data_IF_181766441850
#
_entry.id   IF_181766441850
#
_cell.length_a   1.000
_cell.length_b   1.000
_cell.length_c   1.000
_cell.angle_alpha   90.00
_cell.angle_beta   90.00
_cell.angle_gamma   90.00
#
_symmetry.space_group_name_H-M   'P 1'
#
loop_
_entity.id
_entity.type
_entity.pdbx_description
1 polymer ?
#
# COMPACT_ATOMS: atom_id res chain seq x y z
N UNK A 1 -27.07 8.84 -17.54
CA UNK A 1 -28.17 8.96 -16.58
C UNK A 1 -27.21 8.46 -15.10
N UNK A 2 -27.33 8.83 -13.71
CA UNK A 2 -26.06 7.93 -12.99
C UNK A 2 -27.18 7.59 -12.33
N UNK A 3 -27.02 6.02 -11.33
CA UNK A 3 -27.64 5.31 -10.45
C UNK A 3 -27.82 6.65 -8.90
N UNK A 4 -28.87 6.74 -8.46
CA UNK A 4 -28.52 7.45 -6.91
C UNK A 4 -28.57 6.52 -6.30
N UNK A 5 -27.29 7.47 -5.03
CA UNK A 5 -26.56 6.31 -4.35
C UNK A 5 -27.47 5.89 -3.29
N UNK A 6 -29.27 6.37 -3.00
CA UNK A 6 -30.06 5.93 -2.45
C UNK A 6 -31.05 5.32 -2.89
N UNK A 7 -31.65 3.88 -2.95
CA UNK A 7 -32.12 3.35 -3.74
C UNK A 7 -33.12 2.31 -2.58
N UNK A 8 -33.99 2.26 -2.37
CA UNK A 8 -35.14 1.23 -1.75
C UNK A 8 -34.80 -0.11 -1.71
N UNK A 9 -34.03 -0.26 -2.16
CA UNK A 9 -33.08 -1.44 -2.20
C UNK A 9 -31.52 -1.68 -1.86
N UNK A 10 -30.93 -2.26 -0.98
CA UNK A 10 -29.55 -1.98 -1.29
C UNK A 10 -29.02 -2.32 -2.17
N UNK A 11 -27.74 -1.79 -3.21
CA UNK A 11 -27.66 -1.75 -4.27
C UNK A 11 -26.04 -2.15 -3.89
N UNK A 12 -25.47 -3.13 -3.67
CA UNK A 12 -23.36 -2.64 -3.68
C UNK A 12 -22.59 -2.19 -4.83
N UNK A 13 -22.16 -1.56 -3.67
CA UNK A 13 -20.87 -0.04 -4.47
C UNK A 13 -20.36 -0.96 -5.58
N UNK A 14 -20.20 -1.77 -5.85
CA UNK A 14 -19.40 -2.61 -6.87
C UNK A 14 -20.36 -2.38 -8.12
N UNK A 15 -21.91 -2.89 -7.96
CA UNK A 15 -22.39 -3.05 -9.10
C UNK A 15 -23.16 -1.57 -9.69
N UNK A 16 -23.30 -0.78 -8.63
CA UNK A 16 -23.63 0.70 -8.81
C UNK A 16 -22.35 1.08 -9.62
N UNK A 17 -21.11 0.82 -9.37
CA UNK A 17 -20.10 1.52 -10.33
C UNK A 17 -19.83 0.79 -11.41
N UNK A 18 -20.14 -0.49 -11.78
CA UNK A 18 -20.33 -1.40 -13.33
C UNK A 18 -21.25 -0.29 -14.09
N UNK A 19 -22.70 -0.29 -13.32
CA UNK A 19 -23.70 0.23 -14.16
C UNK A 19 -23.39 1.86 -14.30
N UNK A 20 -23.11 2.73 -13.38
CA UNK A 20 -22.83 3.91 -13.98
C UNK A 20 -21.61 4.07 -14.86
N UNK A 21 -20.71 2.95 -15.16
CA UNK A 21 -19.75 3.52 -16.24
C UNK A 21 -20.66 2.52 -17.77
N UNK A 22 -21.42 1.84 -17.74
CA UNK A 22 -21.90 1.55 -18.72
C UNK A 22 -22.78 2.76 -19.45
N UNK A 23 -23.39 3.43 -18.67
CA UNK A 23 -24.03 4.45 -18.47
C UNK A 23 -23.43 5.37 -18.78
N UNK A 24 -22.71 6.13 -18.73
CA UNK A 24 -21.29 7.20 -18.71
C UNK A 24 -21.58 8.12 -19.79
N UNK A 25 -21.33 9.13 -19.68
CA UNK A 25 -22.27 10.28 -20.49
C UNK A 25 -21.15 10.43 -21.78
N UNK A 26 -20.07 10.05 -21.35
CA UNK A 26 -18.72 10.04 -22.07
C UNK A 26 -18.34 8.80 -22.36
N UNK A 27 -18.92 8.62 -24.14
CA UNK A 27 -18.39 7.21 -24.36
C UNK A 27 -16.78 6.89 -24.32
N UNK A 28 -15.86 6.96 -24.25
CA UNK A 28 -14.22 6.41 -23.65
C UNK A 28 -14.53 6.26 -22.39
N UNK A 29 -15.40 6.52 -21.65
CA UNK A 29 -15.62 6.41 -19.94
C UNK A 29 -16.37 4.68 -20.06
N UNK A 30 -16.95 4.47 -20.80
CA UNK A 30 -18.06 3.14 -21.07
C UNK A 30 -16.85 1.56 -21.48
N UNK A 31 -17.16 0.75 -21.11
CA UNK A 31 -16.68 -0.47 -21.10
C UNK A 31 -16.63 -0.41 -23.15
N UNK A 32 -15.68 -0.75 -23.37
CA UNK A 32 -15.32 -0.88 -25.15
C UNK A 32 -15.99 -1.89 -25.67
N UNK A 33 -16.15 -3.01 -24.93
CA UNK A 33 -17.20 -4.08 -25.44
C UNK A 33 -17.73 -4.74 -24.89
N UNK A 34 -18.66 -5.65 -25.08
CA UNK A 34 -19.32 -6.20 -24.01
C UNK A 34 -18.49 -7.20 -23.43
N UNK A 35 -17.82 -7.97 -23.39
CA UNK A 35 -16.57 -9.05 -22.88
C UNK A 35 -15.56 -8.32 -21.91
N UNK A 36 -15.31 -6.66 -21.82
CA UNK A 36 -14.49 -6.34 -20.55
C UNK A 36 -16.20 -6.22 -19.54
N UNK A 37 -17.49 -5.76 -20.52
CA UNK A 37 -18.66 -5.64 -19.16
C UNK A 37 -19.12 -6.73 -18.64
N UNK A 38 -18.39 -8.21 -19.01
CA UNK A 38 -19.03 -8.87 -19.07
C UNK A 38 -18.11 -10.11 -18.20
N UNK A 39 -16.66 -9.56 -18.38
CA UNK A 39 -15.44 -9.24 -17.30
C UNK A 39 -15.64 -8.91 -16.08
N UNK A 40 -15.96 -8.02 -15.92
CA UNK A 40 -16.80 -6.86 -14.71
C UNK A 40 -17.71 -7.37 -13.41
N UNK A 41 -19.08 -7.70 -14.97
CA UNK A 41 -20.12 -8.86 -14.21
C UNK A 41 -19.48 -9.97 -13.50
N UNK A 42 -18.87 -10.93 -13.97
CA UNK A 42 -18.33 -11.97 -13.46
C UNK A 42 -17.50 -11.71 -12.26
N UNK A 43 -16.58 -11.26 -12.24
CA UNK A 43 -16.06 -10.50 -11.18
C UNK A 43 -16.40 -10.61 -10.22
N UNK A 44 -17.37 -8.87 -10.50
CA UNK A 44 -18.48 -8.68 -9.02
C UNK A 44 -19.32 -10.01 -8.97
N UNK A 45 -19.67 -11.01 -9.92
CA UNK A 45 -20.40 -12.07 -9.15
C UNK A 45 -20.12 -13.35 -8.29
N UNK A 46 -18.73 -13.58 -8.96
CA UNK A 46 -17.47 -14.69 -8.20
C UNK A 46 -17.09 -14.03 -6.97
N UNK A 47 -16.66 -12.70 -6.77
CA UNK A 47 -16.39 -11.74 -5.43
C UNK A 47 -17.63 -12.14 -4.43
N UNK A 48 -18.70 -12.58 -4.65
CA UNK A 48 -19.83 -13.21 -3.68
C UNK A 48 -20.11 -14.58 -3.16
N UNK A 49 -19.20 -15.23 -4.30
CA UNK A 49 -19.46 -16.56 -3.87
C UNK A 49 -17.83 -17.43 -3.45
N UNK A 50 -18.70 -18.03 -2.33
CA UNK A 50 -17.16 -18.62 -1.43
C UNK A 50 -16.14 -19.51 -2.13
N UNK A 51 -16.19 -19.38 -4.03
CA UNK A 51 -15.47 -20.76 -4.47
C UNK A 51 -14.39 -19.85 -5.00
N UNK A 52 -13.63 -18.79 -4.65
CA UNK A 52 -12.33 -18.37 -4.68
C UNK A 52 -12.49 -17.88 -6.66
N UNK A 53 -13.31 -18.14 -7.10
CA UNK A 53 -13.13 -17.48 -8.39
C UNK A 53 -13.14 -15.87 -8.68
N UNK A 54 -13.52 -15.74 -10.90
CA UNK A 54 -12.86 -14.12 -11.06
C UNK A 54 -11.72 -13.40 -10.53
N UNK A 55 -11.50 -11.93 -10.35
CA UNK A 55 -10.31 -11.43 -10.39
C UNK A 55 -9.66 -11.95 -9.19
N UNK A 56 -9.80 -12.92 -8.14
CA UNK A 56 -9.42 -12.99 -7.12
C UNK A 56 -8.04 -14.05 -7.67
N UNK A 57 -9.16 -15.20 -7.96
CA UNK A 57 -8.61 -16.69 -8.98
C UNK A 57 -7.98 -16.32 -9.88
N UNK A 58 -7.79 -15.42 -10.61
CA UNK A 58 -6.80 -14.77 -12.12
C UNK A 58 -5.34 -14.24 -11.06
N UNK A 59 -5.56 -13.22 -10.12
CA UNK A 59 -4.65 -12.81 -9.17
C UNK A 59 -3.80 -13.68 -9.12
N UNK A 60 -3.94 -15.28 -8.13
CA UNK A 60 -3.63 -16.07 -7.04
C UNK A 60 -2.98 -17.17 -8.70
N UNK A 61 -4.17 -17.04 -9.45
CA UNK A 61 -2.75 -18.23 -11.01
C UNK A 61 -1.46 -17.50 -11.12
N UNK A 62 -1.98 -16.05 -11.57
CA UNK A 62 -1.13 -14.87 -11.86
C UNK A 62 0.64 -15.12 -10.79
N UNK A 63 0.13 -15.17 -9.80
CA UNK A 63 0.89 -15.52 -9.01
C UNK A 63 2.01 -16.57 -8.71
N UNK A 64 0.90 -17.54 -9.34
CA UNK A 64 1.56 -19.09 -9.46
C UNK A 64 2.50 -19.07 -10.72
N UNK A 65 2.32 -18.32 -12.23
CA UNK A 65 2.82 -18.22 -13.14
C UNK A 65 3.90 -17.57 -13.14
N UNK A 66 3.83 -16.27 -12.81
CA UNK A 66 4.70 -14.91 -13.09
C UNK A 66 5.39 -14.35 -11.56
N UNK A 67 5.20 -15.26 -10.64
CA UNK A 67 5.66 -14.86 -9.56
C UNK A 67 4.96 -13.34 -8.81
N UNK A 68 5.62 -12.98 -7.99
CA UNK A 68 4.84 -11.66 -7.48
C UNK A 68 5.22 -10.69 -7.69
N UNK A 69 7.05 -9.80 -7.68
CA UNK A 69 6.87 -8.63 -8.81
C UNK A 69 8.53 -8.64 -8.87
N UNK A 70 8.74 -8.11 -10.14
CA UNK A 70 10.35 -8.40 -10.47
C UNK A 70 11.10 -7.75 -9.44
N UNK A 71 12.39 -8.45 -9.48
CA UNK A 71 13.67 -8.02 -9.02
C UNK A 71 14.16 -6.48 -9.85
N UNK A 72 14.18 -5.18 -9.02
CA UNK A 72 15.08 -4.34 -9.71
C UNK A 72 16.28 -4.62 -10.48
N UNK A 73 16.24 -4.00 -11.35
CA UNK A 73 17.69 -3.93 -12.29
C UNK A 73 18.51 -3.97 -10.98
N UNK A 74 19.82 -5.34 -11.30
CA UNK A 74 20.99 -5.24 -10.71
C UNK A 74 20.62 -5.66 -9.42
N UNK A 75 19.78 -5.94 -9.03
CA UNK A 75 19.56 -6.61 -7.29
C UNK A 75 20.10 -8.09 -6.82
N UNK A 76 20.62 -8.88 -7.62
CA UNK A 76 21.69 -9.82 -7.62
C UNK A 76 22.97 -9.36 -7.64
N UNK A 77 23.53 -8.56 -8.27
CA UNK A 77 24.81 -7.97 -7.88
C UNK A 77 25.08 -7.21 -7.03
N UNK A 78 23.77 -6.42 -6.61
CA UNK A 78 23.97 -5.90 -4.94
C UNK A 78 24.09 -6.72 -4.01
N UNK A 79 23.29 -7.92 -3.94
CA UNK A 79 23.11 -8.96 -2.53
C UNK A 79 24.48 -9.47 -2.78
N UNK A 80 25.15 -9.96 -4.06
CA UNK A 80 26.25 -11.08 -4.26
C UNK A 80 27.48 -9.64 -3.44
N UNK A 81 27.15 -8.31 -3.78
CA UNK A 81 28.40 -7.90 -2.99
C UNK A 81 27.82 -7.10 -1.58
N UNK A 82 26.90 -7.09 -1.32
CA UNK A 82 26.46 -7.08 0.22
C UNK A 82 27.04 -8.07 1.36
N UNK A 83 26.92 -9.30 0.22
CA UNK A 83 26.53 -10.55 1.23
C UNK A 83 28.14 -11.28 1.20
N UNK A 84 29.01 -10.88 0.05
CA UNK A 84 30.66 -11.50 0.38
C UNK A 84 31.28 -10.73 0.94
N UNK A 85 31.12 -9.30 2.07
CA UNK A 85 31.73 -9.42 2.92
C UNK A 85 31.73 -9.70 4.10
N UNK A 86 32.83 -10.30 4.64
CA UNK A 86 32.24 -11.68 6.05
C UNK A 86 32.30 -10.52 7.13
N UNK A 87 32.87 -9.31 7.37
CA UNK A 87 32.52 -8.24 8.31
C UNK A 87 31.11 -8.00 8.20
N UNK A 88 30.23 -7.99 7.51
CA UNK A 88 28.95 -7.06 7.72
C UNK A 88 27.79 -7.89 8.66
N UNK A 89 27.46 -6.62 8.85
CA UNK A 89 26.63 -6.62 10.15
C UNK A 89 25.18 -6.76 9.33
N UNK A 90 24.08 -7.98 10.48
CA UNK A 90 22.92 -8.12 9.45
C UNK A 90 22.12 -7.11 9.71
N UNK A 91 22.04 -5.89 10.33
CA UNK A 91 21.53 -4.70 9.97
C UNK A 91 22.05 -3.99 9.07
N UNK A 92 23.66 -4.16 8.07
CA UNK A 92 23.58 -3.53 6.88
C UNK A 92 23.13 -4.03 5.74
N UNK A 93 22.73 -5.46 6.06
CA UNK A 93 22.34 -6.28 4.76
C UNK A 93 20.43 -6.32 4.77
N UNK A 94 19.85 -6.14 6.12
CA UNK A 94 18.70 -5.42 6.43
C UNK A 94 18.39 -4.68 5.63
N UNK A 95 19.18 -2.89 5.91
CA UNK A 95 18.90 -2.14 5.12
C UNK A 95 19.00 -2.34 3.87
N UNK A 96 20.00 -2.72 3.24
CA UNK A 96 19.68 -3.09 1.58
C UNK A 96 18.81 -3.80 0.95
N UNK A 97 18.21 -4.48 2.01
CA UNK A 97 17.29 -5.38 1.11
C UNK A 97 15.92 -5.47 1.46
N UNK A 98 15.98 -4.22 2.31
CA UNK A 98 14.77 -3.01 2.53
C UNK A 98 14.26 -2.25 1.11
N UNK A 99 15.34 -1.69 0.49
CA UNK A 99 15.64 -0.82 -0.34
C UNK A 99 14.81 -1.57 -2.13
N UNK A 100 14.43 -3.13 -1.70
CA UNK A 100 14.04 -3.65 -2.88
C UNK A 100 12.68 -4.41 -2.18
N UNK A 101 12.23 -3.94 -2.75
CA UNK A 101 10.32 -4.47 -2.49
C UNK A 101 10.01 -5.34 -2.71
N UNK A 102 10.77 -6.18 -4.13
CA UNK A 102 10.60 -7.64 -4.49
C UNK A 102 11.00 -7.97 -3.32
N UNK A 103 12.71 -8.30 -3.02
CA UNK A 103 13.20 -8.72 -2.14
C UNK A 103 12.53 -9.01 -0.91
N UNK A 104 12.32 -7.97 -0.30
CA UNK A 104 11.56 -7.82 0.96
C UNK A 104 10.66 -8.46 0.80
N UNK A 105 9.46 -8.65 0.20
CA UNK A 105 8.13 -9.23 0.12
C UNK A 105 8.76 -10.61 -0.17
N UNK A 106 9.43 -10.99 -0.76
CA UNK A 106 9.94 -12.57 -1.09
C UNK A 106 10.75 -13.00 -0.01
N UNK A 107 11.60 -12.19 0.92
CA UNK A 107 11.92 -12.53 2.14
C UNK A 107 10.60 -13.31 3.42
N UNK A 108 9.98 -12.26 3.24
CA UNK A 108 8.50 -12.06 4.55
C UNK A 108 7.94 -13.65 3.90
N UNK A 109 7.53 -13.24 2.72
CA UNK A 109 6.72 -14.44 2.30
C UNK A 109 7.24 -16.17 2.51
N UNK A 110 8.47 -16.27 2.31
CA UNK A 110 9.42 -17.53 1.90
C UNK A 110 9.62 -17.74 3.31
N UNK A 111 9.74 -16.99 4.80
CA UNK A 111 9.58 -17.16 5.95
C UNK A 111 8.25 -17.61 6.99
N UNK A 112 7.42 -17.11 6.29
CA UNK A 112 6.01 -16.86 7.08
C UNK A 112 5.21 -18.04 6.17
N UNK A 113 5.46 -18.22 4.80
CA UNK A 113 4.59 -19.59 4.43
C UNK A 113 5.08 -20.60 4.67
N UNK A 114 6.56 -20.85 5.43
CA UNK A 114 7.32 -22.13 6.25
C UNK A 114 6.70 -22.13 7.61
N UNK A 115 6.35 -21.25 8.19
CA UNK A 115 5.84 -21.18 9.26
C UNK A 115 4.61 -22.11 9.36
N UNK A 116 3.38 -21.70 8.05
CA UNK A 116 2.42 -22.11 8.04
C UNK A 116 2.39 -23.96 7.61
N UNK A 117 3.19 -23.97 7.00
CA UNK A 117 3.46 -25.46 6.81
C UNK A 117 3.76 -26.11 7.78
N UNK A 118 4.02 -25.75 8.81
CA UNK A 118 4.67 -27.00 10.21
C UNK A 118 6.17 -26.97 10.20
N UNK A 119 6.88 -25.73 9.72
CA UNK A 119 8.31 -25.81 10.20
C UNK A 119 8.19 -25.14 11.54
N UNK A 120 8.87 -25.60 12.58
CA UNK A 120 8.76 -24.91 13.68
C UNK A 120 9.92 -23.64 14.00
N UNK A 121 9.42 -22.46 13.94
CA UNK A 121 10.19 -21.36 14.25
C UNK A 121 9.84 -20.48 15.58
N UNK A 122 10.59 -20.77 16.52
CA UNK A 122 10.41 -20.49 17.70
C UNK A 122 10.33 -19.03 17.81
N UNK A 123 8.89 -19.11 18.50
CA UNK A 123 8.63 -17.63 18.48
C UNK A 123 7.06 -17.64 17.93
N UNK A 124 6.21 -16.94 18.85
CA UNK A 124 4.51 -16.28 18.39
C UNK A 124 4.19 -15.60 17.80
N UNK A 125 3.59 -15.67 16.24
CA UNK A 125 3.16 -14.26 15.41
C UNK A 125 4.05 -14.55 14.05
N UNK A 126 4.01 -13.54 13.21
CA UNK A 126 4.54 -13.47 11.87
C UNK A 126 5.68 -12.58 12.34
N UNK A 127 6.69 -13.12 11.41
CA UNK A 127 8.43 -12.32 11.33
C UNK A 127 7.72 -10.82 10.55
N UNK A 128 7.70 -9.69 11.13
CA UNK A 128 7.91 -8.32 10.27
C UNK A 128 8.96 -8.10 10.19
N UNK A 129 10.71 -8.29 10.61
CA UNK A 129 11.56 -7.68 10.71
C UNK A 129 13.02 -8.43 9.54
N UNK A 130 13.15 -7.61 8.99
CA UNK A 130 14.59 -8.40 7.79
C UNK A 130 15.60 -8.54 8.09
N UNK A 131 15.78 -8.33 10.00
CA UNK A 131 17.05 -8.43 10.50
C UNK A 131 16.02 -10.21 11.13
N UNK A 132 15.57 -10.02 11.28
CA UNK A 132 14.82 -11.45 12.39
C UNK A 132 14.77 -12.61 11.17
N UNK A 133 14.69 -12.04 9.81
CA UNK A 133 14.46 -12.78 8.21
C UNK A 133 15.50 -13.17 8.17
N UNK A 134 16.95 -12.47 8.21
CA UNK A 134 18.00 -12.50 7.26
C UNK A 134 18.78 -13.65 8.58
N UNK A 135 18.62 -13.42 10.16
CA UNK A 135 19.39 -14.27 11.27
C UNK A 135 18.69 -15.48 10.97
N UNK A 136 17.01 -15.64 10.50
CA UNK A 136 16.99 -17.15 10.51
C UNK A 136 17.22 -18.11 9.15
N UNK A 137 17.09 -17.38 7.95
CA UNK A 137 17.46 -18.13 6.41
C UNK A 137 19.04 -18.11 6.38
N UNK A 138 19.62 -17.09 7.21
CA UNK A 138 20.87 -16.42 6.50
C UNK A 138 21.64 -15.70 5.56
N UNK A 139 22.54 -15.65 5.06
CA UNK A 139 22.92 -14.95 3.97
C UNK A 139 22.93 -15.62 2.66
N UNK A 140 22.86 -17.24 2.70
CA UNK A 140 22.72 -17.67 1.93
C UNK A 140 21.15 -17.72 1.29
N UNK A 141 20.11 -17.90 2.13
CA UNK A 141 18.88 -17.85 1.98
C UNK A 141 18.47 -16.29 1.32
N UNK A 142 19.31 -15.14 1.19
CA UNK A 142 19.03 -13.96 1.02
C UNK A 142 19.23 -14.24 -0.29
N UNK A 143 20.50 -14.46 -0.37
CA UNK A 143 20.85 -14.95 -1.92
C UNK A 143 20.33 -15.81 -2.68
N UNK A 144 19.35 -16.76 -2.73
CA UNK A 144 18.38 -17.74 -2.95
C UNK A 144 17.20 -16.73 -3.14
N UNK A 145 16.83 -16.41 -2.39
CA UNK A 145 15.58 -15.25 -2.72
C UNK A 145 15.91 -14.68 -4.39
N UNK A 146 16.89 -13.82 -3.71
CA UNK A 146 17.32 -12.57 -4.91
C UNK A 146 17.18 -13.37 -5.87
N UNK A 147 17.98 -14.56 -6.17
CA UNK A 147 17.63 -15.85 -7.52
C UNK A 147 16.64 -16.08 -7.90
N UNK A 148 16.04 -16.00 -7.35
CA UNK A 148 14.12 -16.77 -7.73
C UNK A 148 13.95 -15.60 -8.06
N UNK A 149 13.63 -14.08 -8.09
CA UNK A 149 12.65 -13.39 -8.48
C UNK A 149 12.94 -13.69 -9.81
N UNK A 150 11.60 -12.85 -10.58
CA UNK A 150 11.96 -12.65 -12.06
C UNK A 150 12.92 -11.38 -12.28
N UNK A 151 13.23 -11.45 -13.58
CA UNK A 151 14.10 -9.89 -13.87
C UNK A 151 13.50 -8.83 -14.63
N UNK A 152 13.56 -7.72 -14.16
CA UNK A 152 12.90 -6.54 -14.69
C UNK A 152 13.06 -6.75 -15.86
N UNK A 153 11.78 -6.48 -16.78
CA UNK A 153 10.79 -5.69 -15.93
C UNK A 153 9.80 -7.14 -16.10
N UNK A 154 9.99 -8.59 -16.58
CA UNK A 154 9.14 -9.38 -16.46
C UNK A 154 8.31 -9.11 -17.84
N UNK A 155 7.23 -9.87 -17.72
CA UNK A 155 5.99 -9.64 -18.75
C UNK A 155 5.46 -8.38 -19.29
N UNK A 156 6.07 -7.16 -18.40
CA UNK A 156 5.79 -5.47 -18.70
C UNK A 156 6.03 -5.40 -20.07
N UNK A 157 5.60 -4.52 -20.83
CA UNK A 157 5.94 -3.72 -21.80
C UNK A 157 6.72 -2.15 -21.29
N UNK A 158 7.47 -1.63 -21.82
CA UNK A 158 8.27 -0.03 -21.56
C UNK A 158 7.25 0.56 -20.77
N UNK A 159 6.29 1.36 -21.07
CA UNK A 159 5.09 2.05 -20.78
C UNK A 159 4.33 1.52 -19.29
N UNK A 160 4.61 0.31 -18.92
CA UNK A 160 3.81 -0.61 -18.25
C UNK A 160 4.72 -0.89 -16.91
N UNK A 161 5.93 -0.76 -17.33
CA UNK A 161 7.48 -0.95 -16.60
C UNK A 161 7.72 0.27 -16.18
N UNK A 162 7.40 1.71 -16.61
CA UNK A 162 8.06 3.02 -16.01
C UNK A 162 6.81 3.66 -15.25
N UNK A 163 5.13 2.92 -15.71
CA UNK A 163 4.08 2.87 -14.78
C UNK A 163 4.30 2.46 -13.57
N UNK A 164 4.79 0.71 -13.60
CA UNK A 164 5.45 0.21 -11.51
C UNK A 164 6.73 0.84 -11.39
N UNK A 165 7.80 1.43 -12.05
CA UNK A 165 8.26 2.02 -11.34
C UNK A 165 8.23 2.73 -10.62
N UNK A 166 6.85 4.30 -11.33
CA UNK A 166 6.32 4.89 -10.60
C UNK A 166 5.90 4.69 -9.27
N UNK A 167 4.91 3.36 -9.72
CA UNK A 167 4.25 3.01 -8.24
C UNK A 167 5.38 2.72 -7.04
N UNK A 168 6.62 2.04 -7.25
CA UNK A 168 7.31 1.19 -6.41
C UNK A 168 8.02 2.52 -5.72
N UNK A 169 8.45 3.59 -6.23
CA UNK A 169 9.53 4.92 -5.56
C UNK A 169 8.09 5.49 -5.27
N UNK A 170 6.81 5.76 -5.20
CA UNK A 170 5.77 6.32 -4.78
C UNK A 170 5.93 5.70 -3.03
N UNK A 171 5.53 3.91 -3.03
CA UNK A 171 5.63 3.54 -2.17
C UNK A 171 6.74 3.89 -1.22
N UNK A 172 7.67 3.55 -1.60
CA UNK A 172 9.39 3.68 -1.08
C UNK A 172 9.26 5.11 -0.05
N UNK A 173 8.80 5.94 -0.81
CA UNK A 173 8.28 7.51 -0.70
C UNK A 173 7.48 7.46 0.68
N UNK A 174 5.87 6.99 0.11
CA UNK A 174 5.35 6.37 1.98
C UNK A 174 6.08 5.66 2.97
N UNK A 175 6.91 4.28 2.60
CA UNK A 175 7.47 3.47 3.61
C UNK A 175 8.57 4.70 4.63
N UNK A 176 9.77 5.46 3.74
CA UNK A 176 10.09 6.48 4.40
C UNK A 176 9.71 8.25 5.22
N UNK A 177 8.41 8.10 4.55
CA UNK A 177 7.67 9.17 5.37
C UNK A 177 6.84 8.72 7.09
N UNK A 178 6.59 7.29 6.54
CA UNK A 178 6.66 5.96 8.03
C UNK A 178 7.37 6.34 8.80
N UNK A 179 8.65 5.78 8.45
CA UNK A 179 10.07 6.07 9.39
C UNK A 179 9.89 7.10 9.72
N UNK A 180 9.82 8.31 9.38
CA UNK A 180 10.00 9.57 9.91
C UNK A 180 8.91 10.22 10.77
N UNK A 181 7.76 9.51 10.50
CA UNK A 181 6.18 9.70 11.35
C UNK A 181 6.31 9.12 12.62
N UNK A 182 7.39 7.61 12.39
CA UNK A 182 7.15 6.38 13.74
C UNK A 182 7.23 7.22 15.22
N UNK A 183 6.11 6.69 16.55
CA UNK A 183 6.82 7.33 17.96
C UNK A 183 7.89 6.75 17.90
N UNK A 184 8.28 7.16 18.98
CA UNK A 184 9.42 7.12 19.63
C UNK A 184 9.20 5.30 20.28
N UNK A 185 10.15 4.14 20.38
CA UNK A 185 9.85 2.76 20.50
C UNK A 185 9.55 1.58 20.04
N UNK A 186 9.05 2.19 18.60
CA UNK A 186 8.59 1.39 17.17
C UNK A 186 9.80 0.93 16.30
N UNK A 187 10.01 -0.16 15.99
CA UNK A 187 11.12 -0.18 14.87
C UNK A 187 10.59 -0.35 13.80
N UNK A 188 11.80 0.98 13.19
CA UNK A 188 11.54 1.21 12.09
C UNK A 188 11.60 0.60 10.61
N UNK A 189 11.70 -0.86 10.96
CA UNK A 189 11.74 -1.64 9.77
C UNK A 189 10.39 -1.86 9.44
N UNK A 190 9.89 -2.26 10.76
CA UNK A 190 8.08 -2.77 10.77
C UNK A 190 7.12 -1.84 10.03
N UNK A 191 7.66 -0.61 10.73
CA UNK A 191 6.78 0.51 10.46
C UNK A 191 6.66 0.67 8.55
N UNK A 192 8.41 0.56 8.16
CA UNK A 192 8.70 0.83 6.64
C UNK A 192 7.70 -0.43 5.81
N UNK A 193 7.76 -1.29 6.34
CA UNK A 193 6.91 -2.77 6.23
C UNK A 193 5.55 -3.02 5.84
N UNK A 194 4.86 -2.43 6.70
CA UNK A 194 3.57 -2.38 6.94
C UNK A 194 3.17 -1.00 6.08
N UNK A 195 3.51 -0.20 6.07
CA UNK A 195 3.57 1.17 5.17
C UNK A 195 3.80 0.41 3.54
N UNK A 196 4.65 -0.36 3.28
CA UNK A 196 4.39 -1.24 1.61
C UNK A 196 3.27 -2.08 1.87
N UNK A 197 3.15 -3.03 3.36
CA UNK A 197 2.12 -3.73 2.52
C UNK A 197 1.04 -3.15 2.27
N UNK A 198 0.45 -2.30 3.05
CA UNK A 198 -0.66 -1.22 3.00
C UNK A 198 -0.73 -0.59 1.37
N UNK A 199 0.43 -0.92 0.50
CA UNK A 199 0.03 -0.96 -1.18
C UNK A 199 0.33 -2.10 -2.17
N UNK A 200 0.28 -3.40 -0.79
CA UNK A 200 0.23 -4.68 -1.71
C UNK A 200 -0.64 -4.94 -3.08
N UNK A 201 -1.62 -4.92 -2.73
CA UNK A 201 -2.92 -4.59 -3.83
C UNK A 201 -2.66 -3.72 -4.58
N UNK A 202 -1.96 -2.06 -4.60
CA UNK A 202 -1.75 -1.24 -5.82
C UNK A 202 -0.48 -2.30 -6.73
N UNK A 203 0.24 -2.27 -5.78
CA UNK A 203 1.39 -3.45 -6.70
C UNK A 203 0.98 -4.63 -7.17
N UNK A 204 0.15 -5.23 -6.98
CA UNK A 204 -0.23 -6.48 -7.14
C UNK A 204 -0.77 -6.12 -8.86
N UNK A 205 -2.21 -5.35 -8.89
CA UNK A 205 -3.27 -4.87 -9.95
C UNK A 205 -1.62 -3.92 -10.79
N UNK A 206 -0.90 -3.37 -10.81
CA UNK A 206 0.36 -2.31 -11.27
C UNK A 206 1.11 -3.55 -11.95
N UNK A 207 1.14 -4.66 -11.52
CA UNK A 207 2.51 -5.82 -12.12
C UNK A 207 1.47 -7.10 -13.28
N UNK A 208 0.38 -7.17 -12.32
CA UNK A 208 -0.16 -8.79 -12.87
C UNK A 208 -1.71 -7.95 -13.88
N UNK A 209 -1.98 -6.89 -13.47
CA UNK A 209 -3.19 -6.39 -14.50
C UNK A 209 -3.14 -4.95 -14.77
N UNK A 210 -1.76 -4.64 -15.69
CA UNK A 210 -1.44 -3.26 -15.92
C UNK A 210 -2.21 -2.37 -16.79
N UNK A 211 -3.14 -3.37 -17.77
CA UNK A 211 -3.81 -2.77 -18.50
C UNK A 211 -5.24 -1.89 -17.71
N UNK A 212 -5.98 -2.97 -16.75
CA UNK A 212 -6.74 -2.82 -15.65
C UNK A 212 -6.72 -1.16 -14.79
N UNK A 213 -5.19 -0.97 -14.46
CA UNK A 213 -4.78 -0.24 -13.41
C UNK A 213 -4.78 0.77 -14.15
N UNK A 214 -4.03 0.82 -15.55
CA UNK A 214 -4.41 2.22 -16.33
C UNK A 214 -5.57 2.56 -16.52
N UNK A 215 -6.61 1.71 -17.03
CA UNK A 215 -8.19 1.63 -16.95
C UNK A 215 -8.61 2.41 -16.06
N UNK A 216 -8.23 2.31 -14.40
CA UNK A 216 -8.68 2.48 -12.88
C UNK A 216 -8.31 3.91 -13.25
N UNK A 217 -6.50 3.99 -13.35
CA UNK A 217 -6.09 5.52 -13.23
C UNK A 217 -7.02 6.70 -14.08
N UNK A 218 -7.54 6.23 -15.47
CA UNK A 218 -8.28 6.88 -16.07
C UNK A 218 -9.78 7.36 -15.43
N UNK A 219 -10.24 6.44 -15.32
CA UNK A 219 -11.57 6.53 -14.21
C UNK A 219 -11.04 7.50 -13.63
N UNK A 220 -10.28 7.89 -12.25
CA UNK A 220 -9.69 8.41 -11.11
C UNK A 220 -10.10 9.54 -11.69
N UNK A 221 -9.52 10.44 -13.02
CA UNK A 221 -8.84 11.41 -13.60
C UNK A 221 -10.24 12.31 -13.49
N UNK A 222 -10.31 13.67 -12.92
CA UNK A 222 -11.60 14.61 -13.12
C UNK A 222 -11.56 14.41 -14.84
N UNK A 223 -12.99 15.23 -15.05
CA UNK A 223 -13.63 14.98 -16.30
C UNK A 223 -13.44 16.65 -16.47
N UNK A 224 -12.89 17.60 -17.54
CA UNK A 224 -12.46 18.74 -17.20
C UNK A 224 -14.11 19.66 -17.69
N UNK A 225 -14.05 20.28 -16.96
CA UNK A 225 -15.74 20.99 -18.04
C UNK A 225 -15.59 21.61 -19.53
N UNK A 226 -16.61 21.17 -20.24
CA UNK A 226 -16.90 21.26 -21.21
C UNK A 226 -17.63 22.30 -21.61
N UNK A 227 -16.49 23.40 -22.41
CA UNK A 227 -17.19 24.59 -22.94
C UNK A 227 -18.51 24.37 -23.56
N UNK A 228 -18.38 23.64 -24.67
CA UNK A 228 -19.07 23.54 -25.92
C UNK A 228 -20.69 23.39 -25.44
N UNK A 229 -20.66 22.24 -23.97
CA UNK A 229 -22.15 21.77 -23.88
C UNK A 229 -22.48 22.07 -22.06
N UNK A 230 -21.27 23.44 -21.95
CA UNK A 230 -22.21 24.18 -20.16
C UNK A 230 -21.28 23.34 -19.48
N UNK A 231 -21.06 22.27 -19.16
CA UNK A 231 -21.29 20.64 -18.25
C UNK A 231 -20.19 21.03 -17.54
N UNK A 232 -20.13 21.30 -16.41
CA UNK A 232 -19.10 21.73 -15.47
C UNK A 232 -18.25 20.44 -15.08
N UNK A 233 -17.08 21.12 -14.64
CA UNK A 233 -15.95 19.70 -14.28
C UNK A 233 -16.54 18.80 -13.19
N UNK A 234 -16.42 17.59 -13.53
CA UNK A 234 -17.03 16.56 -12.57
C UNK A 234 -15.39 15.69 -11.80
N UNK A 235 -16.10 15.76 -11.05
CA UNK A 235 -14.70 15.01 -10.02
C UNK A 235 -14.58 13.70 -10.62
N UNK A 236 -13.39 12.93 -10.57
CA UNK A 236 -12.64 11.05 -10.78
C UNK A 236 -13.45 10.67 -9.96
N UNK A 237 -13.49 9.57 -10.28
CA UNK A 237 -13.89 8.30 -9.34
C UNK A 237 -13.07 8.11 -8.22
N UNK A 238 -13.61 7.58 -7.10
CA UNK A 238 -12.82 6.85 -6.03
C UNK A 238 -12.01 5.82 -6.46
N UNK A 239 -10.58 5.57 -6.26
CA UNK A 239 -9.63 4.27 -6.09
C UNK A 239 -11.05 3.00 -6.14
N UNK A 240 -11.31 2.79 -4.95
CA UNK A 240 -12.38 2.19 -4.51
C UNK A 240 -13.72 1.62 -6.08
N UNK A 241 -14.45 2.78 -6.32
CA UNK A 241 -15.34 2.63 -7.05
C UNK A 241 -14.71 2.28 -8.82
N UNK A 242 -13.51 3.12 -9.07
CA UNK A 242 -12.89 2.69 -10.28
C UNK A 242 -12.18 1.02 -10.37
N UNK A 243 -11.77 0.62 -9.02
CA UNK A 243 -11.21 -0.72 -9.19
C UNK A 243 -12.78 -1.59 -8.99
N UNK A 244 -14.12 -1.51 -8.71
CA UNK A 244 -14.65 -1.92 -9.01
C UNK A 244 -15.51 -2.52 -10.40
N UNK A 245 -15.12 -1.03 -10.82
CA UNK A 245 -15.90 -0.80 -11.89
C UNK A 245 -15.03 -1.55 -13.15
N UNK A 246 -13.59 -1.83 -13.08
CA UNK A 246 -12.43 -2.02 -13.66
C UNK A 246 -12.83 -3.91 -13.73
N UNK A 247 -12.03 -4.20 -12.71
CA UNK A 247 -11.66 -5.48 -11.59
C UNK A 247 -12.73 -6.50 -11.06
N UNK A 248 -14.21 -5.93 -10.77
CA UNK A 248 -15.18 -6.48 -10.28
C UNK A 248 -14.83 -6.57 -8.79
N UNK A 249 -13.63 -6.14 -7.71
CA UNK A 249 -13.35 -6.20 -6.78
C UNK A 249 -12.46 -4.92 -6.19
N UNK A 250 -11.92 -4.71 -5.51
CA UNK A 250 -11.60 -3.76 -4.39
C UNK A 250 -10.18 -4.37 -4.60
N UNK A 251 -9.19 -3.54 -4.75
CA UNK A 251 -7.83 -3.56 -4.86
C UNK A 251 -7.27 -4.00 -2.95
N UNK A 252 -7.88 -3.61 -1.83
CA UNK A 252 -7.77 -3.95 -0.61
C UNK A 252 -7.57 -5.38 -0.25
N UNK A 253 -8.94 -6.09 -1.04
CA UNK A 253 -9.35 -7.73 -1.09
C UNK A 253 -8.05 -8.13 -2.23
N UNK A 254 -7.60 -8.11 -3.05
CA UNK A 254 -6.45 -8.21 -3.72
C UNK A 254 -4.75 -8.96 -2.73
N UNK A 255 -5.10 -7.72 -2.25
CA UNK A 255 -3.88 -7.57 -1.39
C UNK A 255 -4.25 -7.69 -0.18
N UNK A 256 -5.11 -8.56 0.21
CA UNK A 256 -5.17 -9.62 1.90
C UNK A 256 -5.36 -10.80 1.66
N UNK A 257 -5.60 -11.21 -0.04
CA UNK A 257 -5.99 -12.40 -0.37
C UNK A 257 -3.95 -12.56 -0.97
N UNK A 258 -3.09 -12.01 -0.97
CA UNK A 258 -1.95 -12.17 -1.11
C UNK A 258 -1.49 -12.21 -0.18
N UNK A 259 -1.68 -11.64 1.37
CA UNK A 259 -1.11 -11.60 2.60
C UNK A 259 -1.60 -12.57 3.44
N UNK A 260 -2.63 -13.07 3.09
CA UNK A 260 -3.17 -14.38 3.45
C UNK A 260 -2.72 -15.61 3.10
N UNK A 261 -1.94 -15.75 1.69
CA UNK A 261 -1.08 -16.55 1.09
C UNK A 261 -0.08 -16.88 1.45
N UNK A 262 0.78 -15.53 2.18
CA UNK A 262 2.10 -15.43 2.58
C UNK A 262 2.02 -15.60 4.23
N UNK A 263 0.94 -16.28 4.82
CA UNK A 263 0.94 -16.91 5.77
C UNK A 263 0.70 -15.83 7.21
N UNK A 264 0.52 -14.39 6.94
CA UNK A 264 0.68 -13.36 7.74
C UNK A 264 -0.80 -13.45 8.52
N UNK A 265 -0.58 -13.07 9.61
CA UNK A 265 -1.88 -13.37 10.56
C UNK A 265 -2.24 -12.11 10.65
N UNK A 266 -3.69 -12.51 11.27
CA UNK A 266 -5.11 -11.70 11.23
C UNK A 266 -4.36 -9.60 12.22
N UNK A 267 -3.84 -9.89 12.65
CA UNK A 267 -2.92 -8.65 13.12
C UNK A 267 -1.61 -7.83 12.18
N UNK A 268 -1.50 -8.77 11.42
CA UNK A 268 -0.68 -8.19 10.35
C UNK A 268 -1.38 -7.45 9.22
N UNK A 269 -2.39 -8.36 9.07
CA UNK A 269 -3.50 -7.78 7.92
C UNK A 269 -4.39 -6.53 8.25
N UNK A 270 -4.67 -6.87 9.71
CA UNK A 270 -5.03 -5.27 10.29
C UNK A 270 -4.53 -4.06 9.91
N UNK A 271 -3.05 -4.32 10.18
CA UNK A 271 -2.05 -3.11 10.08
C UNK A 271 -2.08 -2.95 8.58
N UNK A 272 -1.70 -4.00 7.67
CA UNK A 272 -2.06 -3.68 6.36
C UNK A 272 -2.63 -3.38 5.67
N UNK A 273 -3.95 -3.25 6.61
CA UNK A 273 -5.47 -2.26 5.74
C UNK A 273 -5.49 -1.19 5.78
N UNK A 274 -5.26 0.01 4.68
CA UNK A 274 -5.26 1.42 4.90
C UNK A 274 -6.72 1.59 5.76
N UNK A 275 -6.45 2.94 6.54
CA UNK A 275 -7.55 3.46 6.73
C UNK A 275 -8.49 4.14 5.64
N UNK A 276 -9.74 4.01 5.40
CA UNK A 276 -10.71 4.67 4.16
C UNK A 276 -10.24 6.24 4.15
N UNK A 277 -10.47 6.85 3.74
CA UNK A 277 -10.19 8.48 3.71
C UNK A 277 -11.56 8.96 4.52
N UNK A 278 -12.90 8.72 4.37
CA UNK A 278 -13.98 9.34 4.54
C UNK A 278 -14.13 8.35 6.12
N UNK A 279 -13.33 7.26 6.81
CA UNK A 279 -13.35 6.86 8.23
C UNK A 279 -13.29 7.69 9.10
N UNK A 280 -13.63 7.80 10.29
CA UNK A 280 -13.46 8.98 11.43
C UNK A 280 -11.67 8.26 12.21
N UNK A 281 -10.67 8.71 12.13
CA UNK A 281 -9.32 8.27 12.97
C UNK A 281 -10.24 8.40 14.41
N UNK A 282 -9.78 7.14 14.91
CA UNK A 282 -10.02 7.24 16.57
C UNK A 282 -8.45 7.21 17.65
N UNK A 283 -8.88 7.29 18.76
CA UNK A 283 -7.04 7.02 19.20
C UNK A 283 -7.12 5.60 19.06
N UNK A 284 -5.66 5.06 19.00
CA UNK A 284 -5.47 3.83 19.02
C UNK A 284 -5.61 2.89 20.31
N UNK A 285 -6.23 1.64 20.20
CA UNK A 285 -6.36 1.18 21.70
C UNK A 285 -5.23 -0.29 21.38
N UNK A 286 -3.91 -0.13 20.56
CA UNK A 286 -3.31 -0.84 20.70
C UNK A 286 -1.75 -0.50 19.79
N UNK A 287 -0.68 -1.29 19.91
CA UNK A 287 0.72 -1.19 18.99
C UNK A 287 0.31 -1.46 17.50
N UNK A 288 -0.85 -2.31 17.33
CA UNK A 288 -1.13 -2.79 15.82
C UNK A 288 -1.85 -1.46 15.43
N UNK A 289 -2.72 -0.93 16.00
CA UNK A 289 -3.32 0.36 15.69
C UNK A 289 -2.40 1.79 15.23
N UNK A 290 -1.42 1.73 16.00
CA UNK A 290 -0.18 2.81 16.42
C UNK A 290 0.72 2.73 14.91
N UNK A 291 0.36 1.48 14.45
CA UNK A 291 1.24 1.53 13.26
C UNK A 291 0.43 0.99 12.31
N UNK A 292 -1.02 0.57 12.19
CA UNK A 292 -1.90 1.07 10.70
C UNK A 292 -1.86 2.18 10.76
N UNK A 293 -2.12 3.38 11.70
CA UNK A 293 -2.67 5.00 11.95
C UNK A 293 -1.11 5.11 11.09
N UNK A 294 -0.15 5.22 11.50
CA UNK A 294 1.29 5.74 11.16
C UNK A 294 1.09 5.74 9.71
N UNK A 295 1.34 4.29 9.18
CA UNK A 295 1.10 3.87 7.68
C UNK A 295 0.13 4.81 7.35
N UNK A 296 -0.94 4.75 7.26
CA UNK A 296 -2.12 5.57 6.88
C UNK A 296 -1.74 6.95 6.56
N UNK A 297 -0.98 7.58 7.40
CA UNK A 297 -1.25 8.82 7.14
C UNK A 297 -0.17 9.21 6.64
N UNK A 298 0.99 8.51 6.47
CA UNK A 298 1.79 8.80 5.50
C UNK A 298 1.45 8.02 4.35
N UNK A 299 0.87 7.45 3.76
CA UNK A 299 0.46 7.20 2.67
C UNK A 299 -0.45 8.66 2.14
N UNK A 300 -1.87 8.91 3.09
CA UNK A 300 -2.25 10.13 2.58
C UNK A 300 -1.52 11.21 2.35
N UNK A 301 -0.36 11.79 3.07
CA UNK A 301 -0.10 12.61 2.91
C UNK A 301 1.50 12.58 1.42
N UNK A 302 1.40 11.55 1.42
CA UNK A 302 2.43 11.15 -0.23
C UNK A 302 1.30 11.24 -0.84
N UNK A 303 0.04 10.78 -0.90
CA UNK A 303 -1.12 10.92 -1.67
C UNK A 303 -1.43 12.35 -2.04
N UNK A 304 -1.16 13.22 -1.18
CA UNK A 304 -1.90 15.26 -1.16
C UNK A 304 -0.45 15.41 -2.25
N UNK A 305 0.76 15.10 -1.86
CA UNK A 305 1.81 16.03 -2.65
C UNK A 305 2.43 15.36 -3.91
N UNK A 306 1.61 13.76 -4.48
CA UNK A 306 2.29 13.36 -5.60
C UNK A 306 0.86 13.53 -6.68
N UNK A 307 -0.45 14.16 -5.81
CA UNK A 307 -1.51 14.14 -7.21
C UNK A 307 -1.92 15.59 -7.28
N UNK A 308 -1.34 16.10 -6.08
CA UNK A 308 -1.86 17.79 -5.77
C UNK A 308 -0.57 18.86 -5.59
N UNK A 309 -0.97 19.98 -6.44
CA UNK A 309 0.42 20.69 -6.32
C UNK A 309 -0.13 21.85 -5.92
N UNK A 310 0.61 23.27 -5.62
CA UNK A 310 0.88 24.55 -4.68
C UNK A 310 -0.09 24.26 -3.59
N UNK A 311 -1.04 25.23 -3.59
CA UNK A 311 -1.91 25.92 -2.42
C UNK A 311 -3.02 24.43 -2.37
N UNK A 312 -3.59 23.61 -3.27
CA UNK A 312 -3.82 22.47 -2.75
C UNK A 312 -3.60 21.11 -2.34
N UNK A 313 -2.15 21.21 -2.32
CA UNK A 313 -1.22 20.39 -1.87
C UNK A 313 -0.82 20.92 -0.36
N UNK A 314 -0.48 21.90 0.14
CA UNK A 314 -0.67 22.70 1.13
C UNK A 314 -2.07 22.00 2.52
N UNK A 315 -3.15 22.29 1.45
CA UNK A 315 -4.65 22.32 2.12
C UNK A 315 -4.87 21.03 2.62
N UNK A 316 -4.34 20.30 1.56
CA UNK A 316 -4.69 18.49 1.68
C UNK A 316 -3.68 17.96 3.13
N UNK A 317 -2.55 18.49 2.79
CA UNK A 317 -1.69 18.34 3.97
C UNK A 317 -1.88 18.98 5.55
N UNK A 318 -2.70 19.84 5.39
CA UNK A 318 -3.09 20.46 6.50
C UNK A 318 -4.49 19.66 7.08
N UNK A 319 -5.39 19.11 5.93
CA UNK A 319 -6.01 18.05 6.37
C UNK A 319 -6.10 16.94 7.49
N UNK A 320 -4.93 16.09 6.36
CA UNK A 320 -4.33 15.04 6.71
C UNK A 320 -3.62 14.91 8.44
N UNK A 321 -2.91 16.29 8.68
CA UNK A 321 -2.58 16.88 9.76
C UNK A 321 -3.54 16.99 10.85
N UNK A 322 -5.03 17.09 10.32
CA UNK A 322 -6.29 17.73 11.66
C UNK A 322 -6.79 16.44 11.67
N UNK A 323 -6.41 15.26 10.77
CA UNK A 323 -7.27 14.30 10.60
C UNK A 323 -6.73 12.93 11.90
N UNK A 324 -4.96 13.08 11.96
CA UNK A 324 -4.24 12.28 12.33
C UNK A 324 -4.11 12.92 13.65
N UNK A 325 -4.13 13.77 14.05
CA UNK A 325 -3.54 14.82 14.94
C UNK A 325 -3.97 14.52 16.86
N UNK A 326 -4.95 13.89 16.91
CA UNK A 326 -5.48 13.28 18.21
C UNK A 326 -5.05 11.93 18.63
N UNK A 327 -4.95 11.03 17.30
CA UNK A 327 -4.88 9.75 17.13
C UNK A 327 -2.82 9.79 17.56
N UNK A 328 -1.99 10.42 17.12
CA UNK A 328 -1.04 10.31 16.69
C UNK A 328 0.11 11.69 17.07
N UNK A 329 -0.73 12.71 17.67
CA UNK A 329 -0.05 13.74 18.11
C UNK A 329 0.74 14.60 17.10
N UNK A 330 0.35 14.27 15.63
CA UNK A 330 1.47 14.59 14.71
C UNK A 330 0.36 16.52 14.53
N UNK A 331 1.29 17.41 13.58
CA UNK A 331 0.40 18.33 12.76
C UNK A 331 1.28 18.54 11.79
N UNK A 332 0.70 20.19 10.88
CA UNK A 332 1.03 19.64 9.77
C UNK A 332 2.94 19.99 9.30
N UNK A 333 4.00 20.38 10.06
CA UNK A 333 4.93 20.85 10.08
C UNK A 333 5.46 19.45 10.25
N UNK A 334 4.92 18.67 11.11
CA UNK A 334 5.89 17.05 11.11
C UNK A 334 5.34 16.41 9.95
N UNK A 335 4.29 16.68 9.52
CA UNK A 335 3.94 16.14 7.99
C UNK A 335 4.77 16.51 6.64
N UNK A 336 5.34 17.67 7.00
CA UNK A 336 6.28 18.38 5.93
C UNK A 336 7.86 17.50 5.88
N UNK A 337 8.49 17.81 7.19
CA UNK A 337 9.41 17.65 7.96
C UNK A 337 9.55 16.22 7.73
N UNK A 338 8.51 15.06 7.82
CA UNK A 338 8.52 13.62 7.22
C UNK A 338 8.83 13.32 5.87
N UNK A 339 8.39 14.02 5.34
CA UNK A 339 8.06 13.63 3.55
C UNK A 339 9.97 14.33 2.70
N UNK A 340 10.33 15.61 3.62
CA UNK A 340 11.21 16.09 3.18
C UNK A 340 12.68 15.50 3.69
N UNK A 341 12.15 14.88 4.91
CA UNK A 341 13.30 13.13 5.54
C UNK A 341 13.56 12.54 4.29
N UNK A 342 12.26 11.76 4.15
CA UNK A 342 12.19 10.82 3.32
C UNK A 342 12.38 11.10 1.94
N UNK A 343 12.20 11.79 1.21
CA UNK A 343 13.12 12.23 0.35
C UNK A 343 14.32 12.61 -0.21
N UNK A 344 14.91 13.48 1.41
CA UNK A 344 16.35 13.51 1.53
C UNK A 344 17.22 12.31 1.06
N UNK A 345 16.24 11.16 2.04
CA UNK A 345 16.99 9.83 2.49
C UNK A 345 16.81 8.68 0.95
N UNK A 346 15.91 9.39 -0.09
CA UNK A 346 15.94 8.47 -1.52
C UNK A 346 16.90 9.15 -2.10
N UNK A 347 17.31 10.58 -2.13
CA UNK A 347 18.09 11.06 -2.86
C UNK A 347 19.65 10.27 -2.76
N UNK A 348 20.00 10.62 -1.02
CA UNK A 348 21.08 9.86 -0.45
C UNK A 348 21.52 8.64 -0.18
N UNK A 349 20.23 7.78 -0.02
CA UNK A 349 20.49 6.26 0.54
C UNK A 349 21.19 6.50 1.83
N UNK A 350 20.65 7.64 2.60
CA UNK A 350 20.85 7.55 4.11
C UNK A 350 19.98 7.34 5.09
N UNK A 351 19.98 6.19 5.82
CA UNK A 351 19.24 6.24 6.90
C UNK A 351 18.35 7.25 8.03
N UNK A 352 17.38 6.83 7.58
CA UNK A 352 16.00 7.75 8.50
C UNK A 352 16.65 7.64 10.03
N UNK A 353 16.60 9.31 10.62
CA UNK A 353 16.55 9.58 11.82
C UNK A 353 16.09 9.04 12.96
N UNK A 354 16.25 8.55 13.98
CA UNK A 354 15.64 8.08 15.08
C UNK A 354 14.32 8.91 15.28
N UNK A 355 13.00 9.01 15.84
CA UNK A 355 12.05 9.89 15.68
C UNK A 355 11.89 9.92 17.67
N UNK A 356 12.34 10.71 17.96
CA UNK A 356 12.05 11.38 19.58
C UNK A 356 10.24 11.35 19.88
N UNK A 357 9.16 11.38 19.12
CA UNK A 357 7.95 11.58 19.48
C UNK A 357 7.42 10.38 20.45
N UNK A 358 6.76 11.20 21.15
CA UNK A 358 5.54 9.94 21.83
C UNK A 358 4.51 10.68 21.67
N UNK A 359 3.56 9.52 21.73
CA UNK A 359 2.11 9.24 21.68
C UNK A 359 1.75 9.85 23.37
N UNK A 360 0.68 10.77 23.60
CA UNK A 360 0.37 11.08 24.82
C UNK A 360 -0.03 10.01 24.77
N UNK A 361 0.40 9.27 26.23
CA UNK A 361 -1.17 8.59 27.33
C UNK A 361 -1.73 9.06 28.20
N UNK A 362 -3.13 7.94 28.32
CA UNK A 362 -4.58 8.47 29.50
C UNK A 362 -3.77 9.36 30.39
N UNK A 363 -2.61 8.55 31.31
CA UNK A 363 -1.98 9.59 32.18
C UNK A 363 -1.52 10.83 32.23
N UNK A 364 -0.58 11.34 30.77
CA UNK A 364 -0.17 12.42 30.64
C UNK A 364 -1.64 13.34 30.31
N UNK A 365 -2.58 13.55 29.72
CA UNK A 365 -3.59 13.67 29.99
C UNK A 365 -4.56 14.32 31.25
N UNK A 366 -4.64 12.73 32.33
CA UNK A 366 -5.03 13.30 33.61
C UNK A 366 -3.69 14.49 34.97
N UNK A 367 -2.18 14.00 34.04
CA UNK A 367 -1.68 15.36 34.60
C UNK A 367 -2.18 16.46 34.21
N UNK A 368 -2.48 16.85 33.13
CA UNK A 368 -2.87 18.04 32.31
C UNK A 368 -3.72 18.95 32.42
N UNK A 369 -4.48 17.96 33.97
CA UNK A 369 -6.07 17.90 34.07
C UNK A 369 -6.00 18.93 35.31
N UNK A 370 -5.00 18.23 36.08
CA UNK A 370 -5.05 19.01 37.71
C UNK A 370 -4.42 20.28 37.82
N UNK A 371 -5.35 20.81 38.45
CA UNK A 371 -5.37 22.05 38.92
C UNK A 371 -4.31 22.82 39.47
N UNK A 372 -3.56 23.33 39.35
CA UNK A 372 -2.11 23.85 40.13
C UNK A 372 -2.46 24.17 41.18
N UNK A 373 -2.68 23.73 42.47
CA UNK A 373 -2.90 23.98 43.76
C UNK A 373 -1.96 25.26 44.21
N UNK A 374 -2.03 25.87 44.34
CA UNK A 374 -1.39 27.26 45.13
C UNK A 374 -1.44 26.82 46.30
#
# INVERSE_FOLDING_TARGET
>A
VRLPWSTPLPISEALRAIANRCTSGQERLRYQNARTLLGALAGWLEAQSDDGGGPLGLLVDRLRSVGHLPALPGLASRVARVTSLESQRTDEIADQVLDDMALSFELLRTLNSAQVQGTQIQGNGPVLTLRRIISLIGVNGVRLAANTLRAWPGPLNETQAAALQVTLDRVRLVGHTAQALRPAGYDAQVVYLIAMLQNLGRLMVRYHFADEAEQIQQLMKPNPANRETGAPEQPGLSETAAAFAVLGVDIEALGAVVERQWGLGDDVMHMARRLPTDAPVRKPDSDADVLRLTASAANEAVDAVTSLTGARAVAAINQVAMRYARALNINAKDLNDALQAARGALRTGTKMPVSARTIPTDQDADAARRPATS
#
